data_IF_006886996184
#
_entry.id   IF_006886996184
#
_cell.length_a   1.000
_cell.length_b   1.000
_cell.length_c   1.000
_cell.angle_alpha   90.00
_cell.angle_beta   90.00
_cell.angle_gamma   90.00
#
_symmetry.space_group_name_H-M   'P 1'
#
loop_
_entity.id
_entity.type
_entity.pdbx_description
1 polymer ?
#
# COMPACT_ATOMS: atom_id res chain seq x y z
N UNK A 1 -8.43 19.50 -24.16
CA UNK A 1 -8.57 19.58 -22.13
C UNK A 1 -9.35 18.14 -22.22
N UNK A 2 -8.92 17.64 -21.68
CA UNK A 2 -9.67 16.18 -21.21
C UNK A 2 -10.88 17.08 -20.08
N UNK A 3 -12.29 16.53 -20.47
CA UNK A 3 -13.37 17.38 -19.25
C UNK A 3 -12.83 16.48 -18.13
N UNK A 4 -12.30 17.03 -16.60
CA UNK A 4 -12.61 16.43 -15.90
C UNK A 4 -13.81 15.42 -15.51
N UNK A 5 -12.93 14.21 -14.81
CA UNK A 5 -13.75 13.48 -14.88
C UNK A 5 -14.66 13.89 -13.47
N UNK A 6 -15.74 13.55 -12.84
CA UNK A 6 -16.47 14.30 -12.24
C UNK A 6 -16.29 13.41 -11.02
N UNK A 7 -15.78 14.75 -9.87
CA UNK A 7 -15.29 13.94 -8.51
C UNK A 7 -15.58 12.84 -7.84
N UNK A 8 -14.93 12.07 -7.71
CA UNK A 8 -15.37 11.16 -6.64
C UNK A 8 -15.93 11.79 -5.42
N UNK A 9 -17.60 11.27 -4.57
CA UNK A 9 -17.85 12.30 -3.84
C UNK A 9 -17.88 10.68 -2.96
N UNK A 10 -17.66 10.85 -1.19
CA UNK A 10 -17.81 9.79 -0.30
C UNK A 10 -19.03 10.49 0.58
N UNK A 11 -19.64 9.58 1.10
CA UNK A 11 -20.97 9.81 2.03
C UNK A 11 -20.52 8.96 3.35
N UNK A 12 -19.76 9.22 3.94
CA UNK A 12 -19.20 8.40 5.33
C UNK A 12 -20.66 8.64 5.99
N UNK A 13 -20.88 7.49 7.14
CA UNK A 13 -22.08 7.15 7.73
C UNK A 13 -20.88 6.10 9.30
N UNK A 14 -21.18 6.91 10.23
CA UNK A 14 -20.60 5.85 11.22
C UNK A 14 -20.92 5.88 12.17
N UNK A 15 -21.12 4.45 12.87
CA UNK A 15 -21.89 4.05 14.83
C UNK A 15 -21.58 4.71 15.48
N UNK A 16 -21.91 4.37 16.27
CA UNK A 16 -22.22 4.97 17.97
C UNK A 16 -20.77 4.80 18.53
N UNK A 17 -19.97 4.32 17.81
CA UNK A 17 -18.29 3.84 18.59
C UNK A 17 -17.35 5.31 17.25
N UNK A 18 -18.44 5.48 16.55
CA UNK A 18 -17.09 6.25 15.92
C UNK A 18 -16.39 5.22 14.52
N UNK A 19 -16.79 4.43 14.65
CA UNK A 19 -16.27 3.30 13.54
C UNK A 19 -17.22 3.98 11.77
N UNK A 20 -16.07 3.62 11.52
CA UNK A 20 -17.26 3.55 9.83
C UNK A 20 -18.26 2.31 9.30
N UNK A 21 -19.59 2.76 9.24
CA UNK A 21 -20.50 2.08 9.18
C UNK A 21 -20.97 2.02 7.90
N UNK A 22 -21.03 2.99 6.79
CA UNK A 22 -20.97 2.87 5.35
C UNK A 22 -20.22 4.00 4.47
N UNK A 23 -20.16 3.48 3.62
CA UNK A 23 -20.06 4.84 2.09
C UNK A 23 -20.71 4.49 1.05
N UNK A 24 -21.65 5.67 1.38
CA UNK A 24 -22.36 5.82 -0.38
C UNK A 24 -21.12 7.06 -1.29
N UNK A 25 -20.57 5.88 -2.30
CA UNK A 25 -19.81 6.95 -2.94
C UNK A 25 -20.70 7.30 -4.66
N UNK A 26 -20.53 8.39 -5.04
CA UNK A 26 -21.00 8.64 -6.06
C UNK A 26 -20.65 7.69 -7.46
N UNK A 27 -19.63 6.95 -7.52
CA UNK A 27 -19.51 6.07 -8.40
C UNK A 27 -19.14 5.06 -7.77
N UNK A 28 -19.45 3.28 -8.24
CA UNK A 28 -18.21 2.39 -7.11
C UNK A 28 -19.41 1.83 -6.04
N UNK A 29 -20.43 2.28 -6.04
CA UNK A 29 -21.85 1.59 -5.37
C UNK A 29 -21.41 2.45 -3.47
N UNK A 30 -21.87 1.40 -2.89
CA UNK A 30 -21.93 1.46 -1.18
C UNK A 30 -20.95 0.61 -0.61
N UNK A 31 -20.68 0.48 0.40
CA UNK A 31 -19.65 -0.16 1.53
C UNK A 31 -20.48 -0.25 2.69
N UNK A 32 -20.30 -1.35 3.00
CA UNK A 32 -21.21 -0.98 4.34
C UNK A 32 -20.05 -2.00 5.39
N UNK A 33 -20.28 -2.23 6.81
CA UNK A 33 -19.41 -2.65 7.66
C UNK A 33 -19.88 -2.69 8.94
N UNK A 34 -20.01 -3.96 9.52
CA UNK A 34 -20.11 -4.31 10.82
C UNK A 34 -19.24 -4.56 12.02
N UNK A 35 -19.08 -4.29 12.69
CA UNK A 35 -17.69 -4.81 14.17
C UNK A 35 -18.39 -5.43 15.16
N UNK A 36 -17.64 -5.83 15.64
CA UNK A 36 -17.57 -6.51 17.18
C UNK A 36 -17.57 -5.36 18.01
N UNK A 37 -17.72 -5.85 19.40
CA UNK A 37 -17.26 -4.85 20.74
C UNK A 37 -15.98 -4.57 20.66
N UNK A 38 -15.35 -4.94 20.18
CA UNK A 38 -13.59 -4.40 20.43
C UNK A 38 -13.13 -4.14 18.91
N UNK A 39 -13.75 -3.50 17.90
CA UNK A 39 -13.77 -3.32 16.41
C UNK A 39 -13.62 -4.06 15.16
N UNK A 40 -13.49 -5.50 15.89
CA UNK A 40 -12.94 -6.44 14.84
C UNK A 40 -14.24 -6.33 13.88
N UNK A 41 -14.00 -6.79 12.28
CA UNK A 41 -15.17 -6.36 11.58
C UNK A 41 -15.62 -7.66 11.71
N UNK A 42 -17.12 -7.92 11.36
CA UNK A 42 -17.72 -9.05 11.22
C UNK A 42 -18.10 -9.30 10.51
N UNK A 43 -18.47 -8.25 9.13
CA UNK A 43 -19.02 -7.98 8.15
C UNK A 43 -18.69 -7.37 7.33
N UNK A 44 -18.26 -7.30 5.94
CA UNK A 44 -18.14 -6.30 5.20
C UNK A 44 -18.90 -6.28 3.86
N UNK A 45 -19.27 -5.24 2.93
CA UNK A 45 -19.89 -5.30 1.88
C UNK A 45 -18.86 -4.23 0.92
N UNK A 46 -17.72 -4.40 0.24
CA UNK A 46 -17.12 -3.66 -0.62
C UNK A 46 -17.76 -3.04 -1.85
N UNK A 47 -18.67 -1.91 -2.26
CA UNK A 47 -18.92 -1.43 -3.61
C UNK A 47 -20.32 -2.64 -4.19
N UNK A 48 -21.29 -1.88 -5.57
CA UNK A 48 -22.04 -2.19 -6.07
C UNK A 48 -21.92 -3.83 -6.41
N UNK A 49 -23.06 -4.86 -6.22
CA UNK A 49 -23.03 -6.33 -6.37
C UNK A 49 -22.05 -7.18 -5.64
N UNK A 50 -21.12 -6.54 -4.75
CA UNK A 50 -20.05 -7.31 -4.00
C UNK A 50 -20.94 -8.21 -2.86
N UNK A 51 -20.37 -9.55 -2.84
CA UNK A 51 -20.96 -10.38 -1.92
C UNK A 51 -20.21 -10.15 -0.74
N UNK A 52 -20.87 -10.40 0.01
CA UNK A 52 -20.55 -9.94 1.68
C UNK A 52 -19.32 -10.83 2.28
N UNK A 53 -18.20 -10.25 2.75
CA UNK A 53 -17.25 -11.08 2.84
C UNK A 53 -18.00 -11.34 5.14
N UNK A 54 -17.80 -12.79 5.42
CA UNK A 54 -17.61 -12.73 6.92
C UNK A 54 -16.36 -12.92 7.88
N UNK A 55 -15.78 -12.07 8.71
CA UNK A 55 -14.36 -12.57 9.82
C UNK A 55 -15.50 -13.30 11.45
N UNK A 56 -14.13 -14.31 11.22
CA UNK A 56 -14.27 -14.77 12.59
C UNK A 56 -13.12 -14.60 13.56
N UNK A 57 -12.75 -13.99 14.41
CA UNK A 57 -11.93 -13.80 15.36
C UNK A 57 -11.85 -14.62 16.67
N UNK A 58 -10.77 -14.82 16.77
CA UNK A 58 -10.17 -15.46 18.35
C UNK A 58 -10.55 -14.46 19.34
N UNK A 59 -9.97 -15.07 20.79
CA UNK A 59 -9.59 -14.12 22.16
C UNK A 59 -8.68 -13.41 21.91
N UNK A 60 -8.13 -13.73 21.43
CA UNK A 60 -6.40 -12.80 20.79
C UNK A 60 -7.02 -11.93 19.84
N UNK A 61 -7.83 -11.58 19.31
CA UNK A 61 -8.40 -10.57 18.41
C UNK A 61 -7.54 -11.14 17.06
N UNK A 62 -7.02 -12.10 16.71
CA UNK A 62 -6.73 -12.51 15.25
C UNK A 62 -7.81 -13.20 14.69
N UNK A 63 -7.78 -12.79 13.46
CA UNK A 63 -9.15 -13.28 12.29
C UNK A 63 -8.73 -14.89 12.38
N UNK A 64 -9.54 -15.75 12.37
CA UNK A 64 -9.38 -17.68 12.26
C UNK A 64 -10.37 -17.67 11.03
N UNK A 65 -11.19 -17.00 10.17
CA UNK A 65 -11.79 -16.74 9.37
C UNK A 65 -12.20 -15.78 8.61
N UNK A 66 -11.88 -15.97 7.43
CA UNK A 66 -12.63 -14.92 6.39
C UNK A 66 -13.28 -15.46 5.17
N UNK A 67 -14.62 -15.53 5.54
CA UNK A 67 -15.82 -16.27 4.36
C UNK A 67 -15.80 -14.94 3.27
N UNK A 68 -16.10 -15.54 1.62
CA UNK A 68 -16.81 -14.81 1.01
C UNK A 68 -17.89 -15.63 0.30
N UNK A 69 -19.09 -15.18 -0.40
CA UNK A 69 -20.03 -16.31 -0.81
C UNK A 69 -19.19 -16.69 -2.27
N UNK A 70 -19.04 -18.06 -2.88
CA UNK A 70 -18.37 -18.42 -3.54
C UNK A 70 -17.16 -18.56 -3.58
N UNK A 71 -16.50 -18.25 -2.55
CA UNK A 71 -15.01 -18.63 -1.93
C UNK A 71 -14.46 -19.65 -1.65
N UNK A 72 -13.56 -20.18 -1.19
CA UNK A 72 -12.78 -21.16 -0.01
C UNK A 72 -12.86 -20.13 1.05
N UNK A 73 -13.19 -20.41 1.95
CA UNK A 73 -12.67 -19.72 3.52
C UNK A 73 -11.37 -19.66 3.57
N UNK A 74 -10.79 -18.40 3.73
CA UNK A 74 -9.36 -18.05 3.89
C UNK A 74 -9.22 -18.02 5.31
N UNK A 75 -7.89 -18.92 5.61
CA UNK A 75 -7.49 -18.95 6.95
C UNK A 75 -6.11 -18.56 7.28
N UNK A 76 -6.30 -17.50 8.07
CA UNK A 76 -5.26 -16.44 8.55
C UNK A 76 -4.35 -17.05 9.41
N UNK A 77 -2.99 -17.58 9.13
CA UNK A 77 -1.77 -17.77 9.87
C UNK A 77 -1.51 -17.42 10.70
N UNK A 78 -0.79 -17.62 12.41
CA UNK A 78 -0.13 -16.41 12.42
C UNK A 78 1.07 -17.44 13.60
N UNK A 79 2.27 -16.64 14.16
CA UNK A 79 3.35 -17.62 14.75
C UNK A 79 2.96 -17.22 16.19
N UNK A 80 4.17 -17.64 16.93
CA UNK A 80 4.15 -17.77 18.65
C UNK A 80 4.38 -15.96 18.93
N UNK A 81 4.34 -15.12 18.36
CA UNK A 81 4.62 -13.72 18.69
C UNK A 81 3.31 -12.94 18.20
N UNK A 82 2.45 -13.77 17.25
CA UNK A 82 0.96 -12.75 17.01
C UNK A 82 1.54 -12.22 15.52
N UNK A 83 2.54 -12.27 14.93
CA UNK A 83 2.71 -12.40 13.81
C UNK A 83 2.16 -12.80 12.44
N UNK A 84 1.07 -12.39 11.33
CA UNK A 84 0.20 -13.08 10.35
C UNK A 84 1.45 -13.52 9.63
N UNK A 85 1.65 -14.90 9.78
CA UNK A 85 2.80 -15.66 8.49
C UNK A 85 1.85 -16.29 7.47
N UNK A 86 0.32 -15.83 7.72
CA UNK A 86 -0.33 -16.22 5.87
C UNK A 86 -1.40 -15.24 6.39
N UNK A 87 -1.26 -14.37 5.18
CA UNK A 87 -2.29 -13.68 4.77
C UNK A 87 -2.75 -13.95 2.80
N UNK A 88 -3.79 -12.75 2.98
CA UNK A 88 -4.83 -12.77 1.64
C UNK A 88 -4.72 -11.50 1.12
N UNK A 89 -4.10 -11.07 0.53
CA UNK A 89 -4.00 -9.40 -0.58
C UNK A 89 -4.73 -9.50 -1.68
N UNK A 90 -5.42 -7.93 -1.96
CA UNK A 90 -5.84 -7.66 -3.50
C UNK A 90 -4.76 -8.74 -4.62
N UNK A 91 -3.47 -9.15 -4.26
CA UNK A 91 -2.24 -10.09 -5.38
C UNK A 91 -2.40 -11.56 -5.07
N UNK A 92 -3.40 -12.02 -3.82
CA UNK A 92 -3.52 -13.28 -3.32
C UNK A 92 -2.93 -13.85 -2.21
N UNK A 93 -2.63 -15.30 -2.06
CA UNK A 93 -2.54 -15.75 -0.71
C UNK A 93 -0.94 -15.55 -0.84
N UNK A 94 -0.28 -15.15 0.82
CA UNK A 94 1.09 -14.99 1.36
C UNK A 94 1.27 -15.72 2.06
N UNK A 95 2.71 -16.28 1.94
CA UNK A 95 3.59 -16.73 3.26
C UNK A 95 4.21 -15.81 3.76
N UNK A 96 4.21 -15.24 4.86
CA UNK A 96 5.25 -14.20 5.36
C UNK A 96 6.20 -14.91 6.40
N UNK A 97 7.37 -14.69 6.69
CA UNK A 97 8.62 -14.81 7.65
C UNK A 97 8.92 -13.82 8.01
N UNK A 98 9.10 -13.31 9.25
CA UNK A 98 9.57 -12.25 9.84
C UNK A 98 11.08 -12.95 10.41
N UNK A 99 11.43 -11.48 10.46
CA UNK A 99 13.06 -11.55 11.65
C UNK A 99 12.81 -11.42 13.06
N UNK A 100 13.72 -11.92 13.59
CA UNK A 100 13.72 -11.93 15.15
C UNK A 100 13.27 -9.95 15.66
N UNK A 101 13.40 -9.10 14.84
CA UNK A 101 12.86 -7.86 15.40
C UNK A 101 11.27 -7.74 15.21
N UNK A 102 10.45 -9.04 14.40
CA UNK A 102 9.60 -9.24 13.96
C UNK A 102 8.71 -8.28 12.84
N UNK A 103 10.14 -7.95 12.24
CA UNK A 103 10.13 -7.70 11.09
C UNK A 103 9.78 -8.40 9.37
N UNK A 104 8.44 -8.10 8.97
CA UNK A 104 8.31 -9.09 7.62
C UNK A 104 9.47 -9.05 6.81
N UNK A 105 10.54 -10.44 6.50
CA UNK A 105 11.34 -10.16 5.76
C UNK A 105 11.49 -10.39 4.94
N UNK A 106 10.03 -11.85 4.52
CA UNK A 106 10.14 -12.32 3.29
C UNK A 106 8.63 -12.61 3.20
N UNK A 107 7.90 -12.71 1.86
CA UNK A 107 6.76 -12.98 1.28
C UNK A 107 7.02 -14.05 -0.33
N UNK A 108 6.43 -15.35 0.59
CA UNK A 108 6.35 -16.12 -1.04
C UNK A 108 4.70 -16.46 -1.41
N UNK A 109 4.82 -16.70 -2.68
CA UNK A 109 3.29 -16.89 -3.35
C UNK A 109 3.92 -17.98 -4.11
N UNK A 110 3.73 -19.33 -4.57
CA UNK A 110 4.12 -20.21 -5.39
C UNK A 110 5.73 -19.41 -5.98
N UNK A 111 5.69 -19.22 -6.93
CA UNK A 111 7.48 -18.89 -7.69
C UNK A 111 7.49 -17.65 -7.25
N UNK A 112 6.92 -16.76 -6.57
CA UNK A 112 6.87 -15.28 -6.25
C UNK A 112 7.45 -15.12 -5.31
N UNK A 113 8.67 -14.80 -4.90
CA UNK A 113 9.12 -14.09 -3.85
C UNK A 113 9.56 -12.78 -3.61
N UNK A 114 9.26 -11.95 -2.76
CA UNK A 114 9.48 -10.27 -1.91
C UNK A 114 10.51 -10.44 -0.07
N UNK A 115 11.89 -10.39 -0.55
CA UNK A 115 12.38 -9.87 0.59
C UNK A 115 12.74 -8.60 0.66
N UNK A 116 12.68 -8.37 1.86
CA UNK A 116 13.20 -7.03 2.98
C UNK A 116 14.10 -6.89 3.55
N UNK A 117 15.00 -5.91 3.67
CA UNK A 117 15.98 -5.57 4.78
C UNK A 117 15.86 -4.34 5.44
N UNK A 118 16.20 -4.30 6.75
CA UNK A 118 15.75 -2.98 7.74
C UNK A 118 17.26 -3.20 8.10
N UNK A 119 17.00 -1.50 8.64
CA UNK A 119 18.44 -0.97 9.22
C UNK A 119 18.23 -1.09 10.66
N UNK A 120 18.93 -0.81 11.49
CA UNK A 120 18.95 -0.79 12.73
C UNK A 120 18.42 0.08 13.95
N UNK A 121 17.23 1.51 13.38
CA UNK A 121 16.12 2.39 13.04
C UNK A 121 14.50 1.57 12.64
N UNK A 122 14.70 0.23 12.10
CA UNK A 122 13.74 -0.39 11.84
C UNK A 122 12.99 0.26 9.87
N UNK A 123 13.99 1.01 9.52
CA UNK A 123 13.46 1.48 8.44
C UNK A 123 13.66 -0.05 7.07
N UNK A 124 12.56 -0.08 6.04
CA UNK A 124 13.37 -1.02 5.20
C UNK A 124 14.41 -0.15 4.00
N UNK A 125 15.12 -0.78 4.02
CA UNK A 125 16.52 -0.11 3.10
C UNK A 125 16.39 -0.94 1.68
N UNK A 126 16.11 -1.80 2.09
CA UNK A 126 15.79 -2.92 0.29
C UNK A 126 15.03 -3.66 0.51
N UNK A 127 14.72 -3.59 -0.87
CA UNK A 127 13.20 -4.91 -1.19
C UNK A 127 14.14 -5.44 -2.54
N UNK A 128 13.59 -6.83 -2.45
CA UNK A 128 14.15 -7.31 -3.69
C UNK A 128 13.21 -8.63 -4.52
N UNK A 129 12.44 -8.62 -5.59
CA UNK A 129 11.42 -9.33 -6.11
C UNK A 129 11.90 -10.49 -6.91
N UNK A 130 11.40 -11.76 -6.66
CA UNK A 130 12.12 -12.65 -7.62
C UNK A 130 11.10 -13.43 -8.25
N UNK A 131 11.27 -14.08 -9.34
CA UNK A 131 10.98 -15.42 -9.91
C UNK A 131 11.02 -16.30 -10.07
N UNK A 132 10.96 -17.21 -9.52
CA UNK A 132 11.72 -18.61 -9.14
C UNK A 132 13.28 -17.56 -8.45
N UNK A 133 14.58 -18.50 -9.08
CA UNK A 133 15.58 -18.14 -8.99
C UNK A 133 16.18 -16.99 -9.48
N UNK A 134 15.07 -15.72 -10.30
CA UNK A 134 15.58 -14.75 -11.18
C UNK A 134 15.03 -13.51 -10.47
N UNK A 135 16.11 -12.82 -10.10
CA UNK A 135 16.17 -11.41 -9.58
C UNK A 135 15.29 -10.43 -10.81
N UNK A 136 14.12 -9.91 -10.65
CA UNK A 136 12.92 -9.46 -11.22
C UNK A 136 13.40 -7.60 -10.94
N UNK A 137 13.43 -7.20 -9.66
CA UNK A 137 13.83 -5.87 -9.35
C UNK A 137 14.59 -6.10 -8.04
N UNK A 138 15.45 -5.20 -7.85
CA UNK A 138 15.98 -4.87 -6.32
C UNK A 138 16.10 -3.06 -5.99
N UNK A 139 15.38 -2.96 -5.38
CA UNK A 139 15.77 -1.35 -4.65
C UNK A 139 16.26 -1.02 -3.61
N UNK A 140 16.71 -0.13 -3.37
CA UNK A 140 17.53 0.45 -2.00
C UNK A 140 16.82 2.10 -1.93
N UNK A 141 16.40 2.17 -0.28
CA UNK A 141 15.71 3.43 -0.29
C UNK A 141 16.83 4.15 1.04
N UNK A 142 17.07 5.50 0.50
CA UNK A 142 17.48 6.04 1.45
C UNK A 142 16.54 7.06 2.24
N UNK A 143 16.76 7.59 3.40
CA UNK A 143 15.99 8.11 4.43
C UNK A 143 16.62 9.28 5.11
N UNK A 144 15.85 10.16 5.57
CA UNK A 144 15.94 11.33 6.21
C UNK A 144 15.17 11.29 7.60
N UNK A 145 16.22 10.76 8.65
CA UNK A 145 15.11 10.00 9.78
C UNK A 145 14.14 9.13 9.32
N UNK A 146 12.26 8.90 9.23
CA UNK A 146 11.57 8.10 8.88
C UNK A 146 11.09 8.41 7.60
N UNK A 147 11.63 9.44 7.26
CA UNK A 147 11.19 10.43 5.53
C UNK A 147 11.86 9.40 4.30
N UNK A 148 11.47 8.61 3.68
CA UNK A 148 11.95 8.29 1.85
C UNK A 148 12.50 9.32 1.41
N UNK A 149 13.28 9.54 1.14
CA UNK A 149 14.26 10.61 0.25
C UNK A 149 14.34 10.31 -1.29
N UNK A 150 14.64 8.89 -1.23
CA UNK A 150 15.55 8.82 -2.20
C UNK A 150 15.01 7.09 -2.47
N UNK A 151 14.76 6.79 -4.30
CA UNK A 151 14.51 5.22 -4.38
C UNK A 151 16.34 4.96 -5.74
N UNK A 152 16.66 4.12 -5.16
CA UNK A 152 17.28 3.41 -6.19
C UNK A 152 17.23 2.04 -7.03
N UNK A 153 17.79 1.76 -8.17
CA UNK A 153 17.79 0.94 -8.83
C UNK A 153 19.14 -0.23 -8.59
N UNK A 154 18.96 -1.19 -8.02
CA UNK A 154 19.91 -1.93 -7.21
C UNK A 154 20.12 -3.72 -8.03
N UNK A 155 19.31 -4.15 -8.77
CA UNK A 155 19.66 -5.12 -9.46
C UNK A 155 20.98 -5.66 -10.57
N UNK A 156 21.32 -4.85 -10.86
CA UNK A 156 23.00 -4.82 -11.28
C UNK A 156 23.32 -4.69 -10.43
N UNK A 157 23.56 -4.40 -8.83
CA UNK A 157 24.28 -3.71 -8.20
C UNK A 157 25.46 -4.85 -7.59
N UNK A 158 26.74 -4.69 -8.41
CA UNK A 158 27.70 -5.59 -7.43
C UNK A 158 28.42 -5.20 -6.25
N UNK A 159 29.44 -5.47 -6.33
CA UNK A 159 30.49 -4.78 -5.06
C UNK A 159 31.65 -3.97 -5.75
N UNK A 160 31.29 -3.87 -7.25
CA UNK A 160 32.04 -2.42 -7.85
C UNK A 160 31.18 -1.94 -8.77
N UNK A 161 29.53 -2.13 -8.68
CA UNK A 161 28.55 -1.15 -9.69
C UNK A 161 27.80 -0.50 -8.65
N UNK A 162 27.85 0.61 -8.58
CA UNK A 162 27.01 1.63 -7.69
C UNK A 162 25.43 1.06 -7.64
N UNK A 163 24.14 1.46 -7.01
CA UNK A 163 22.79 1.37 -7.03
C UNK A 163 22.54 2.61 -8.07
N UNK A 164 21.70 2.52 -8.91
CA UNK A 164 21.35 3.99 -9.66
C UNK A 164 19.89 4.77 -9.25
N UNK A 165 20.06 5.79 -8.83
CA UNK A 165 19.19 6.68 -8.79
C UNK A 165 17.65 6.55 -9.78
N UNK A 166 16.64 6.22 -8.96
CA UNK A 166 15.59 6.42 -9.72
C UNK A 166 14.70 7.51 -9.21
N UNK A 167 14.56 7.61 -8.28
CA UNK A 167 13.48 8.79 -7.93
C UNK A 167 14.03 9.50 -6.41
N UNK A 168 13.47 10.77 -6.78
CA UNK A 168 13.74 11.47 -5.22
C UNK A 168 12.17 12.14 -4.65
N UNK A 169 12.15 12.40 -3.41
CA UNK A 169 10.98 12.62 -2.93
C UNK A 169 11.22 14.04 -2.35
N UNK A 170 10.04 14.89 -1.97
CA UNK A 170 10.08 15.86 -1.29
C UNK A 170 8.99 15.94 -0.54
N UNK A 171 9.21 15.90 0.53
CA UNK A 171 8.10 15.68 1.80
C UNK A 171 7.73 17.30 2.75
N UNK A 172 6.37 17.31 3.03
CA UNK A 172 5.81 18.58 3.41
C UNK A 172 7.11 19.30 5.06
N UNK A 173 7.97 20.29 4.92
CA UNK A 173 8.61 20.33 6.10
C UNK A 173 7.76 21.36 7.01
N UNK A 174 6.33 21.32 7.47
CA UNK A 174 5.74 21.76 7.99
C UNK A 174 4.56 20.61 8.94
N UNK A 175 4.95 19.79 8.47
CA UNK A 175 4.19 18.08 8.96
C UNK A 175 5.22 17.17 9.45
N UNK A 176 6.13 17.06 10.34
CA UNK A 176 7.31 16.37 10.65
C UNK A 176 6.91 14.96 11.12
N UNK A 177 5.37 14.71 11.38
CA UNK A 177 5.35 13.46 11.74
C UNK A 177 3.90 13.13 10.61
N UNK A 178 3.53 12.25 10.28
CA UNK A 178 2.78 11.40 9.39
C UNK A 178 2.38 12.59 8.39
N UNK A 179 3.67 12.44 7.67
CA UNK A 179 3.62 14.15 6.75
C UNK A 179 3.23 13.71 5.27
N UNK A 180 3.08 14.55 4.74
CA UNK A 180 2.54 14.29 3.32
C UNK A 180 3.56 14.40 2.20
N UNK A 181 3.19 13.74 0.93
CA UNK A 181 4.60 13.89 -0.23
C UNK A 181 3.88 14.80 -0.99
N UNK A 182 5.12 15.81 -1.21
CA UNK A 182 4.80 17.25 -2.07
C UNK A 182 5.16 17.16 -3.64
N UNK A 183 6.40 15.96 -3.89
CA UNK A 183 7.06 16.01 -5.10
C UNK A 183 7.93 14.78 -5.28
N UNK A 184 7.99 14.30 -6.68
CA UNK A 184 8.65 13.06 -6.94
C UNK A 184 9.36 13.75 -8.46
N UNK A 185 11.10 13.52 -8.07
CA UNK A 185 11.50 13.61 -9.80
C UNK A 185 11.96 12.57 -9.64
N UNK A 186 11.74 12.58 -11.55
CA UNK A 186 11.75 10.59 -12.27
C UNK A 186 13.61 10.92 -12.43
N UNK A 187 14.03 9.92 -12.37
CA UNK A 187 15.46 9.66 -13.43
C UNK A 187 15.13 8.53 -14.11
N UNK A 188 15.87 8.43 -15.53
CA UNK A 188 16.31 7.53 -16.49
C UNK A 188 16.83 6.55 -15.69
N UNK A 189 17.13 5.17 -16.55
CA UNK A 189 17.89 4.13 -16.44
C UNK A 189 19.62 4.18 -16.05
N UNK A 190 19.93 5.34 -16.56
CA UNK A 190 21.37 5.95 -16.70
C UNK A 190 21.70 6.80 -15.00
N UNK A 191 19.90 6.82 -14.60
CA UNK A 191 20.43 8.30 -13.40
C UNK A 191 20.35 9.61 -13.50
N UNK A 192 20.15 10.21 -14.58
CA UNK A 192 20.29 11.09 -15.81
C UNK A 192 18.41 11.86 -15.18
N UNK A 193 18.39 13.03 -14.80
CA UNK A 193 16.97 13.58 -14.30
C UNK A 193 15.92 13.60 -16.11
N UNK A 194 15.06 13.16 -15.53
CA UNK A 194 13.71 13.37 -16.62
C UNK A 194 12.66 14.07 -16.04
N UNK A 195 12.07 14.49 -15.04
CA UNK A 195 10.96 15.53 -14.61
C UNK A 195 10.66 15.97 -13.26
N UNK A 196 10.00 17.06 -12.81
CA UNK A 196 9.08 17.02 -11.49
C UNK A 196 7.75 16.44 -11.48
N UNK A 197 7.37 15.91 -10.56
CA UNK A 197 6.11 15.37 -10.58
C UNK A 197 5.21 15.70 -8.95
N UNK A 198 4.03 16.60 -9.30
CA UNK A 198 3.73 17.49 -7.87
C UNK A 198 2.50 16.49 -7.72
N UNK A 199 2.30 16.62 -6.26
CA UNK A 199 0.94 15.96 -5.81
C UNK A 199 0.04 16.86 -5.22
N UNK A 200 -1.24 16.06 -5.81
CA UNK A 200 -2.11 16.73 -4.85
C UNK A 200 -3.20 15.99 -4.09
N UNK A 201 -3.44 15.88 -2.71
CA UNK A 201 -4.30 15.44 -2.08
C UNK A 201 -5.40 15.68 -1.36
N UNK A 202 -5.95 14.14 -0.78
CA UNK A 202 -7.21 14.89 -0.23
C UNK A 202 -7.07 15.12 1.52
N UNK A 203 -7.83 15.13 1.77
CA UNK A 203 -7.55 16.14 3.60
C UNK A 203 -7.33 14.61 4.47
N UNK A 204 -7.50 13.33 4.27
CA UNK A 204 -6.62 12.22 4.34
C UNK A 204 -5.26 11.91 4.20
N UNK A 205 -4.85 12.87 3.11
CA UNK A 205 -3.56 12.66 2.95
C UNK A 205 -3.27 11.75 1.74
N UNK A 206 -4.30 11.23 1.52
CA UNK A 206 -4.40 10.22 -0.02
C UNK A 206 -3.63 10.79 -1.04
N UNK A 207 -2.68 10.51 -1.98
CA UNK A 207 -2.58 11.22 -2.76
C UNK A 207 -3.48 10.95 -4.55
N UNK A 208 -4.21 12.22 -4.99
CA UNK A 208 -5.11 11.96 -5.51
C UNK A 208 -5.09 12.30 -7.10
N UNK A 209 -4.04 13.08 -7.47
CA UNK A 209 -2.84 13.16 -8.64
C UNK A 209 -1.66 13.58 -8.91
N UNK A 210 -1.24 13.25 -9.59
CA UNK A 210 0.22 13.93 -10.27
C UNK A 210 0.54 14.63 -11.54
N UNK A 211 1.03 15.68 -10.87
CA UNK A 211 1.20 16.91 -12.22
C UNK A 211 2.55 17.09 -13.05
N UNK A 212 2.52 16.96 -13.83
CA UNK A 212 4.07 17.65 -14.50
C UNK A 212 4.30 18.44 -14.73
N UNK A 213 5.08 19.79 -14.63
CA UNK A 213 5.07 21.12 -15.04
C UNK A 213 4.57 21.24 -17.03
N UNK A 214 4.91 20.37 -17.76
CA UNK A 214 4.09 21.05 -18.92
C UNK A 214 3.29 19.88 -19.44
N UNK A 215 3.52 18.80 -19.04
CA UNK A 215 2.18 17.30 -19.43
C UNK A 215 1.09 17.56 -19.21
N UNK A 216 0.73 18.28 -17.70
CA UNK A 216 -0.52 18.66 -17.06
C UNK A 216 -0.70 17.25 -15.89
N UNK A 217 -1.75 16.68 -16.05
CA UNK A 217 -2.16 15.69 -15.02
C UNK A 217 -1.42 14.73 -15.78
N UNK A 218 -0.69 13.80 -14.73
CA UNK A 218 0.42 12.55 -14.99
C UNK A 218 -0.33 10.70 -14.21
N UNK A 219 -1.02 11.25 -13.68
CA UNK A 219 -1.59 10.48 -12.79
C UNK A 219 -3.14 11.08 -11.85
N UNK A 220 -3.68 9.98 -11.92
CA UNK A 220 -5.29 9.95 -11.09
C UNK A 220 -5.47 8.94 -10.21
N UNK A 221 -6.03 9.11 -8.90
CA UNK A 221 -5.93 7.73 -8.22
C UNK A 221 -7.21 8.18 -7.71
N UNK A 222 -8.09 6.65 -7.11
CA UNK A 222 -9.45 6.80 -6.50
C UNK A 222 -9.30 5.95 -5.69
N UNK A 223 -9.66 6.26 -4.44
CA UNK A 223 -9.74 5.13 -3.26
C UNK A 223 -10.94 4.30 -2.47
N UNK A 224 -11.03 3.48 -2.17
CA UNK A 224 -12.62 3.01 -1.43
C UNK A 224 -11.80 3.50 -0.15
N UNK A 225 -12.89 3.43 0.67
CA UNK A 225 -12.91 3.74 2.24
C UNK A 225 -11.67 3.08 2.91
N UNK A 226 -10.75 2.35 2.77
CA UNK A 226 -9.65 1.51 3.27
C UNK A 226 -8.61 1.49 3.07
N UNK A 227 -8.34 2.12 1.27
CA UNK A 227 -7.39 2.65 0.56
C UNK A 227 -7.21 1.60 -0.10
N UNK A 228 -7.82 0.54 -0.65
CA UNK A 228 -7.99 -0.07 -2.11
C UNK A 228 -8.30 0.67 -3.19
N UNK A 229 -7.47 0.82 -4.25
CA UNK A 229 -7.45 1.53 -5.43
C UNK A 229 -8.49 0.97 -6.12
N UNK A 230 -9.25 2.23 -6.78
CA UNK A 230 -10.70 1.84 -7.25
C UNK A 230 -10.30 2.24 -8.38
N UNK A 231 -9.28 3.55 -9.24
CA UNK A 231 -8.97 3.68 -10.26
C UNK A 231 -7.75 4.34 -10.12
N UNK A 232 -6.88 4.05 -11.55
CA UNK A 232 -5.28 4.43 -11.25
C UNK A 232 -5.13 4.63 -12.95
N UNK A 233 -4.98 5.92 -13.49
CA UNK A 233 -4.81 6.01 -14.75
C UNK A 233 -4.15 7.36 -14.66
N UNK A 234 -3.20 7.60 -15.50
CA UNK A 234 -2.26 7.92 -16.47
C UNK A 234 -0.93 7.49 -16.59
N UNK A 235 0.01 7.75 -17.50
CA UNK A 235 1.49 6.99 -17.49
C UNK A 235 2.47 7.51 -16.87
N UNK A 236 2.42 8.19 -15.57
CA UNK A 236 2.83 8.10 -14.43
C UNK A 236 2.43 7.47 -13.36
N UNK A 237 1.43 6.84 -13.43
CA UNK A 237 0.48 6.08 -12.10
C UNK A 237 1.12 4.93 -11.67
N UNK A 238 1.98 4.22 -11.99
CA UNK A 238 2.72 3.17 -11.79
C UNK A 238 3.66 3.41 -11.12
N UNK A 239 4.34 4.20 -11.47
CA UNK A 239 5.60 4.58 -11.42
C UNK A 239 5.76 5.47 -9.87
N UNK A 240 4.68 5.45 -9.19
CA UNK A 240 4.34 6.51 -8.22
C UNK A 240 4.34 5.44 -7.44
N UNK A 241 5.49 5.36 -5.87
CA UNK A 241 4.76 4.22 -5.09
C UNK A 241 4.03 5.21 -3.86
N UNK A 242 3.88 6.47 -3.82
CA UNK A 242 3.45 7.27 -2.22
C UNK A 242 2.00 7.13 -2.96
N UNK A 243 0.54 6.52 -2.27
CA UNK A 243 -1.06 6.66 -2.36
C UNK A 243 -1.17 7.11 -1.37
N UNK A 244 -1.63 5.76 -1.15
CA UNK A 244 -2.78 6.03 0.11
C UNK A 244 -2.40 6.52 1.31
N UNK A 245 -2.81 7.44 2.31
CA UNK A 245 -2.47 8.02 3.04
C UNK A 245 -0.76 8.49 3.22
N UNK A 246 -0.12 8.67 1.65
CA UNK A 246 1.21 9.45 1.24
C UNK A 246 2.08 8.43 1.54
N UNK A 247 1.49 6.84 2.04
CA UNK A 247 2.61 5.71 2.23
C UNK A 247 2.81 4.93 1.00
N UNK A 248 3.98 4.02 1.31
CA UNK A 248 4.65 3.33 0.08
C UNK A 248 3.50 1.99 -0.08
N UNK A 249 3.08 2.02 -1.28
CA UNK A 249 2.57 1.14 -1.94
C UNK A 249 3.15 -0.07 -2.43
N UNK A 250 3.26 -1.24 -1.94
CA UNK A 250 3.96 -2.82 -2.48
C UNK A 250 2.98 -3.04 -3.51
N UNK A 251 2.84 -2.86 -4.75
CA UNK A 251 1.87 -2.95 -5.47
C UNK A 251 2.19 -5.09 -5.44
N UNK A 252 3.37 -5.27 -5.45
CA UNK A 252 3.30 -7.20 -5.76
C UNK A 252 3.28 -7.92 -4.60
N UNK A 253 2.37 -6.91 -3.50
CA UNK A 253 1.79 -7.74 -2.57
C UNK A 253 0.57 -7.05 -2.54
N UNK A 254 0.50 -6.18 -3.11
CA UNK A 254 -1.03 -5.53 -2.60
C UNK A 254 -1.74 -4.77 -1.46
N UNK A 255 -0.03 -4.70 -0.54
CA UNK A 255 -0.31 -4.32 0.44
C UNK A 255 0.66 -2.85 0.91
N UNK A 256 -0.07 -1.71 1.94
CA UNK A 256 1.02 -0.19 2.03
C UNK A 256 1.81 -0.53 3.22
N UNK A 257 3.20 -0.32 2.87
CA UNK A 257 3.99 0.09 4.10
C UNK A 257 4.31 0.97 4.60
N UNK A 258 4.01 0.46 6.38
CA UNK A 258 4.17 2.40 6.78
C UNK A 258 5.15 2.36 7.91
N UNK A 259 6.54 2.01 7.25
CA UNK A 259 7.69 1.88 8.23
C UNK A 259 7.70 0.79 9.30
N UNK A 260 6.85 0.27 10.10
CA UNK A 260 7.33 -0.65 10.81
C UNK A 260 6.23 -1.74 10.31
N UNK A 261 5.02 -1.50 9.78
CA UNK A 261 4.28 -2.67 10.05
C UNK A 261 3.69 -2.68 8.28
N UNK A 262 2.88 -3.63 7.48
CA UNK A 262 2.11 -3.50 6.23
C UNK A 262 0.81 -2.77 6.43
N UNK A 263 -0.02 -2.65 5.65
CA UNK A 263 -1.11 -2.60 6.13
C UNK A 263 -2.15 -2.88 4.58
N UNK A 264 -2.73 -3.65 5.09
CA UNK A 264 -3.83 -4.33 4.32
C UNK A 264 -5.18 -3.90 3.86
N UNK A 265 -5.35 -3.26 2.90
CA UNK A 265 -6.63 -2.45 2.32
C UNK A 265 -7.49 -3.30 2.22
N UNK A 266 -7.52 -4.37 1.71
CA UNK A 266 -8.42 -5.29 1.49
C UNK A 266 -9.29 -6.02 2.84
N UNK A 267 -8.68 -5.76 3.84
CA UNK A 267 -9.66 -6.17 5.11
C UNK A 267 -9.51 -5.15 6.50
N UNK A 268 -8.68 -4.14 5.90
CA UNK A 268 -8.52 -2.96 6.87
C UNK A 268 -7.57 -3.32 7.74
N UNK A 269 -6.61 -3.85 8.09
CA UNK A 269 -5.92 -4.77 9.14
C UNK A 269 -4.40 -4.15 8.65
N UNK A 270 -3.63 -4.52 10.34
CA UNK A 270 -2.41 -4.05 9.96
C UNK A 270 -1.49 -5.43 10.33
#
# INVERSE_FOLDING_TARGET
>A
FNTPAPDLTHSYSYNGRGELAADAMSRGGTYSYVYDNIGNRVTSREGSGASAAAYTANSLNQYTAITREEEAPFAPGYDADGNQTKIQTSTGEWEVSYNALNQAARFIQGNRRVECRYDYLNRRIEKAVYEGEVLMSKKRFIYHGYLQIAELDAADATESAMPVLRKTYLWDPLEPVATRILAMSLFDETGTYVEDLYYTHDLLKNATALFGIRAGRRALYEYGPYGNILRMEGNAAEDNPFRFSSEYADDELGLVYYNYRYYNPQNGRW
#
